data_IF_630874533657
#
_entry.id   IF_630874533657
#
_cell.length_a   1.000
_cell.length_b   1.000
_cell.length_c   1.000
_cell.angle_alpha   90.00
_cell.angle_beta   90.00
_cell.angle_gamma   90.00
#
_symmetry.space_group_name_H-M   'P 1'
#
loop_
_entity.id
_entity.type
_entity.pdbx_description
1 polymer ?
#
# COMPACT_ATOMS: atom_id res chain seq x y z
N UNK A 1 25.69 0.04 -1.40
CA UNK A 1 25.65 -0.51 -2.96
C UNK A 1 27.76 -1.31 -3.02
N UNK A 2 27.76 -2.23 -3.17
CA UNK A 2 29.18 -2.71 -3.05
C UNK A 2 29.66 -2.43 -4.81
N UNK A 3 30.91 -2.96 -4.75
CA UNK A 3 32.09 -2.26 -5.80
C UNK A 3 31.59 -3.62 -6.43
N UNK A 4 32.01 -3.26 -8.34
CA UNK A 4 32.06 -1.82 -9.04
C UNK A 4 31.48 -1.21 -9.10
N UNK A 5 29.87 -1.33 -8.63
CA UNK A 5 28.93 -0.58 -9.15
C UNK A 5 28.94 0.68 -8.24
N UNK A 6 29.59 1.01 -7.18
CA UNK A 6 29.55 2.40 -6.63
C UNK A 6 30.50 3.40 -6.89
N UNK A 7 31.88 3.11 -7.93
CA UNK A 7 32.56 3.54 -8.15
C UNK A 7 31.89 3.78 -9.62
N UNK A 8 31.55 3.10 -10.30
CA UNK A 8 30.94 3.18 -11.70
C UNK A 8 29.47 4.52 -11.56
N UNK A 9 29.00 4.58 -10.38
CA UNK A 9 27.46 5.13 -10.14
C UNK A 9 28.46 6.73 -9.54
N UNK A 10 29.50 6.94 -9.01
CA UNK A 10 29.90 8.15 -8.60
C UNK A 10 30.60 8.57 -9.76
N UNK A 11 31.16 7.85 -10.60
CA UNK A 11 31.97 8.26 -11.93
C UNK A 11 30.62 8.88 -12.95
N UNK A 12 29.58 8.08 -13.12
CA UNK A 12 28.71 8.53 -13.77
C UNK A 12 28.00 9.94 -13.28
N UNK A 13 27.80 10.10 -12.38
CA UNK A 13 27.43 11.46 -11.51
C UNK A 13 28.99 12.72 -11.95
N UNK A 14 29.33 12.33 -11.79
CA UNK A 14 31.26 13.44 -11.80
C UNK A 14 30.57 13.94 -13.07
N UNK A 15 30.45 13.17 -14.43
CA UNK A 15 30.27 13.28 -15.53
C UNK A 15 29.29 13.69 -15.88
N UNK A 16 27.76 13.88 -14.91
CA UNK A 16 27.00 14.69 -15.20
C UNK A 16 25.69 13.66 -16.19
N UNK A 17 26.01 12.10 -16.26
CA UNK A 17 25.48 11.67 -16.62
C UNK A 17 24.06 10.70 -15.88
N UNK A 18 22.73 10.97 -16.19
CA UNK A 18 21.41 10.85 -15.96
C UNK A 18 21.70 9.08 -15.39
N UNK A 19 21.22 8.93 -14.37
CA UNK A 19 21.37 7.55 -13.84
C UNK A 19 19.78 6.92 -13.18
N UNK A 20 18.85 6.42 -14.38
CA UNK A 20 17.48 5.97 -14.27
C UNK A 20 17.42 4.52 -14.00
N UNK A 21 16.53 4.15 -12.74
CA UNK A 21 15.71 2.98 -12.57
C UNK A 21 14.82 2.74 -13.70
N UNK A 22 14.64 1.53 -13.65
CA UNK A 22 13.14 1.35 -14.37
C UNK A 22 12.02 1.99 -13.72
N UNK A 23 11.73 2.03 -12.28
CA UNK A 23 10.52 3.14 -12.14
C UNK A 23 10.82 4.64 -12.66
N UNK A 24 11.67 5.01 -12.87
CA UNK A 24 11.79 6.13 -13.10
C UNK A 24 11.36 6.45 -14.87
N UNK A 25 11.82 5.14 -15.77
CA UNK A 25 11.58 5.12 -16.79
C UNK A 25 9.83 5.33 -17.02
N UNK A 26 9.44 4.66 -16.21
CA UNK A 26 7.55 4.34 -16.18
C UNK A 26 7.43 5.60 -16.05
N UNK A 27 7.79 6.53 -14.94
CA UNK A 27 6.80 7.89 -14.55
C UNK A 27 7.08 8.70 -15.75
N UNK A 28 8.29 8.77 -16.33
CA UNK A 28 8.52 9.58 -17.75
C UNK A 28 7.86 8.99 -18.36
N UNK A 29 7.43 8.19 -19.26
CA UNK A 29 6.73 7.17 -19.85
C UNK A 29 5.32 7.75 -20.02
N UNK A 30 4.91 7.37 -18.37
CA UNK A 30 3.44 7.48 -18.37
C UNK A 30 3.51 9.60 -18.70
N UNK A 31 4.28 10.30 -18.10
CA UNK A 31 4.26 11.30 -18.54
C UNK A 31 4.27 12.26 -20.49
N UNK A 32 4.82 11.11 -20.79
CA UNK A 32 5.13 11.09 -22.44
C UNK A 32 4.18 11.38 -22.92
N UNK A 33 3.27 10.01 -22.70
CA UNK A 33 2.16 9.99 -23.00
C UNK A 33 0.84 10.53 -22.57
N UNK A 34 0.57 11.64 -21.90
CA UNK A 34 -0.28 12.25 -21.26
C UNK A 34 -0.20 13.71 -22.48
N UNK A 35 1.78 14.10 -22.61
CA UNK A 35 1.53 14.73 -23.75
C UNK A 35 1.08 14.91 -24.72
N UNK A 36 1.70 13.73 -25.17
CA UNK A 36 1.40 12.97 -26.97
C UNK A 36 -0.22 13.09 -26.82
N UNK A 37 -0.91 12.42 -26.03
CA UNK A 37 -2.38 12.78 -25.81
C UNK A 37 -2.87 13.72 -26.24
N UNK A 38 -2.20 15.03 -25.67
CA UNK A 38 -2.91 16.18 -25.75
C UNK A 38 -2.31 17.19 -26.87
N UNK A 39 -1.66 16.63 -27.81
CA UNK A 39 -1.59 17.11 -29.10
C UNK A 39 -3.17 16.83 -29.79
N UNK A 40 -3.61 15.67 -29.75
CA UNK A 40 -4.60 14.96 -30.08
C UNK A 40 -6.32 15.86 -29.47
N UNK A 41 -5.84 16.78 -28.49
CA UNK A 41 -7.20 17.15 -27.78
C UNK A 41 -7.64 15.76 -26.27
N UNK A 42 -6.43 14.69 -26.37
CA UNK A 42 -7.59 14.10 -25.88
C UNK A 42 -6.38 14.07 -24.29
N UNK A 43 -6.32 13.55 -23.46
CA UNK A 43 -5.68 13.36 -22.05
C UNK A 43 -5.54 11.93 -21.52
N UNK A 44 -4.18 11.55 -20.91
CA UNK A 44 -3.89 10.47 -20.78
C UNK A 44 -3.53 10.93 -18.85
N UNK A 45 -4.21 10.94 -18.01
CA UNK A 45 -4.37 10.91 -17.05
C UNK A 45 -4.80 9.70 -15.46
N UNK A 46 -3.53 8.63 -16.12
CA UNK A 46 -4.34 7.50 -14.65
C UNK A 46 -3.78 7.66 -13.70
N UNK A 47 -4.63 6.97 -12.86
CA UNK A 47 -4.19 7.22 -11.42
C UNK A 47 -3.56 6.24 -11.31
N UNK A 48 -2.75 6.27 -10.53
CA UNK A 48 -1.24 5.66 -10.37
C UNK A 48 -1.21 5.42 -8.48
N UNK A 49 -1.66 4.18 -7.98
CA UNK A 49 -1.44 3.56 -6.77
C UNK A 49 -0.42 3.28 -6.39
N UNK A 50 0.76 3.50 -5.73
CA UNK A 50 1.72 3.24 -5.04
C UNK A 50 2.07 2.26 -3.67
N UNK A 51 2.79 1.60 -3.49
CA UNK A 51 2.50 0.27 -2.41
C UNK A 51 4.09 -0.34 -1.95
N UNK A 52 4.85 0.30 -0.97
CA UNK A 52 5.90 -0.05 -0.54
C UNK A 52 6.02 -0.60 0.97
N UNK A 53 6.74 -1.14 1.76
CA UNK A 53 6.61 -1.40 3.02
C UNK A 53 8.03 -2.89 3.16
N UNK A 54 7.93 -2.83 4.41
CA UNK A 54 8.86 -4.27 4.95
C UNK A 54 7.55 -5.88 4.26
N UNK A 55 6.46 -5.61 5.00
CA UNK A 55 5.90 -7.00 4.60
C UNK A 55 4.55 -6.11 4.14
N UNK A 56 3.49 -7.18 3.45
CA UNK A 56 1.68 -7.16 3.19
C UNK A 56 1.71 -6.63 1.77
N UNK A 57 2.74 -6.14 1.14
CA UNK A 57 3.04 -5.48 -0.42
C UNK A 57 2.47 -5.78 -1.57
N UNK A 58 2.66 -7.36 -1.29
CA UNK A 58 2.40 -8.04 -2.50
C UNK A 58 0.80 -8.10 -2.43
N UNK A 59 0.23 -8.55 -1.11
CA UNK A 59 -0.84 -8.52 -0.68
C UNK A 59 -2.25 -7.30 -0.93
N UNK A 60 -1.95 -6.39 -0.29
CA UNK A 60 -2.34 -5.14 -0.59
C UNK A 60 -2.24 -4.54 -2.05
N UNK A 61 -1.12 -4.88 -3.41
CA UNK A 61 -1.29 -4.82 -4.32
C UNK A 61 -2.28 -4.99 -5.02
N UNK A 62 -2.24 -6.71 -5.10
CA UNK A 62 -3.44 -7.60 -5.58
C UNK A 62 -4.77 -7.45 -5.42
N UNK A 63 -4.91 -7.14 -4.09
CA UNK A 63 -5.87 -6.39 -3.11
C UNK A 63 -6.87 -4.42 -4.33
N UNK A 64 -5.79 -4.29 -4.07
CA UNK A 64 -5.78 -2.77 -4.46
C UNK A 64 -6.22 -3.03 -6.25
N UNK A 65 -5.82 -3.37 -6.82
CA UNK A 65 -5.81 -4.18 -8.13
C UNK A 65 -7.47 -4.15 -8.30
N UNK A 66 -7.26 -5.41 -7.92
CA UNK A 66 -8.88 -5.98 -7.91
C UNK A 66 -9.92 -5.92 -7.33
N UNK A 67 -9.91 -4.63 -6.18
CA UNK A 67 -10.86 -3.58 -5.93
C UNK A 67 -11.08 -2.58 -7.11
N UNK A 68 -10.32 -1.95 -7.52
CA UNK A 68 -10.18 -1.03 -8.73
C UNK A 68 -11.07 -2.17 -9.89
N UNK A 69 -10.58 -2.98 -10.13
CA UNK A 69 -10.93 -3.77 -11.58
C UNK A 69 -12.65 -3.78 -11.18
N UNK A 70 -12.92 -4.38 -10.12
CA UNK A 70 -14.27 -4.46 -9.44
C UNK A 70 -15.22 -3.20 -9.27
N UNK A 71 -14.52 -2.21 -9.21
CA UNK A 71 -14.99 -0.91 -9.59
C UNK A 71 -15.36 -0.66 -11.06
N UNK A 72 -14.89 -1.26 -12.06
CA UNK A 72 -15.41 -1.01 -13.09
C UNK A 72 -13.99 -0.25 -13.90
N UNK A 73 -12.77 -0.18 -13.48
CA UNK A 73 -11.95 0.51 -14.11
C UNK A 73 -10.75 -0.99 -14.80
N UNK A 74 -9.89 -0.32 -15.89
CA UNK A 74 -8.83 -0.91 -16.63
C UNK A 74 -7.63 -0.71 -15.72
N UNK A 75 -7.34 -2.10 -15.44
CA UNK A 75 -6.34 -1.82 -14.21
C UNK A 75 -4.86 -2.65 -14.53
N UNK A 76 -4.04 -1.97 -14.46
CA UNK A 76 -2.55 -2.60 -14.60
C UNK A 76 -2.08 -2.76 -13.42
N UNK A 77 -1.78 -3.99 -12.53
CA UNK A 77 -0.84 -4.57 -11.54
C UNK A 77 0.23 -4.87 -12.33
N UNK A 78 1.37 -4.62 -11.83
CA UNK A 78 3.43 -4.08 -12.18
C UNK A 78 3.91 -4.09 -10.67
N UNK A 79 5.39 -4.14 -10.87
CA UNK A 79 6.38 -3.69 -10.28
C UNK A 79 7.33 -4.28 -10.21
N UNK A 80 7.50 -4.51 -8.37
CA UNK A 80 8.98 -5.76 -7.52
C UNK A 80 7.85 -6.70 -8.28
N UNK A 81 6.86 -7.10 -8.15
CA UNK A 81 6.06 -8.29 -8.59
C UNK A 81 5.41 -8.49 -9.87
N UNK A 82 6.48 -9.54 -10.78
CA UNK A 82 6.09 -9.60 -12.24
C UNK A 82 4.62 -9.57 -12.61
N UNK A 83 4.37 -8.63 -13.78
CA UNK A 83 5.08 -8.29 -14.31
C UNK A 83 5.89 -7.25 -14.19
N UNK A 84 7.22 -6.87 -14.28
CA UNK A 84 7.95 -5.48 -14.37
C UNK A 84 6.84 -4.21 -14.71
N UNK A 85 7.29 -3.24 -14.19
CA UNK A 85 5.92 -2.09 -14.79
C UNK A 85 6.48 -1.33 -15.94
N UNK A 86 7.43 -1.32 -16.25
CA UNK A 86 7.64 -1.32 -18.23
C UNK A 86 7.60 -2.06 -19.02
N UNK A 87 7.93 -3.69 -18.42
CA UNK A 87 7.14 -4.97 -19.20
C UNK A 87 5.75 -4.85 -19.67
N UNK A 88 4.95 -4.13 -18.35
CA UNK A 88 3.47 -4.28 -18.18
C UNK A 88 3.00 -3.10 -19.14
N UNK A 89 3.81 -2.10 -19.41
CA UNK A 89 3.54 -0.68 -19.62
C UNK A 89 3.82 -1.28 -21.65
N UNK A 90 4.93 -1.58 -21.68
CA UNK A 90 4.85 -2.22 -23.23
C UNK A 90 4.27 -2.81 -23.80
N UNK A 91 3.37 -4.01 -22.71
CA UNK A 91 1.99 -4.88 -22.87
C UNK A 91 0.91 -4.19 -23.52
N UNK A 92 0.87 -3.08 -22.64
CA UNK A 92 -0.42 -2.61 -22.62
C UNK A 92 -0.04 -1.73 -24.01
N UNK A 93 0.88 -1.20 -24.49
CA UNK A 93 1.17 0.00 -25.73
C UNK A 93 0.87 -1.11 -26.58
N UNK A 94 1.74 -2.03 -26.62
CA UNK A 94 1.61 -2.97 -27.67
C UNK A 94 -0.33 -3.70 -28.08
N UNK A 95 -0.86 -3.42 -27.26
CA UNK A 95 -2.29 -3.92 -27.13
C UNK A 95 -3.38 -2.77 -27.42
N UNK A 96 -3.06 -1.64 -27.21
CA UNK A 96 -3.68 -0.30 -27.27
C UNK A 96 -3.77 0.07 -28.85
N UNK A 97 -5.08 0.16 -29.08
CA UNK A 97 -5.27 0.66 -30.32
C UNK A 97 -5.46 2.59 -30.53
N UNK A 98 -5.79 2.96 -29.02
CA UNK A 98 -6.33 4.15 -28.63
C UNK A 98 -5.69 4.68 -27.25
N UNK A 99 -5.64 5.76 -27.05
CA UNK A 99 -4.86 6.49 -25.53
C UNK A 99 -6.16 5.57 -24.46
N UNK A 100 -7.68 5.71 -24.86
CA UNK A 100 -8.64 5.45 -24.03
C UNK A 100 -8.78 3.70 -24.08
N UNK A 101 -8.03 2.92 -24.75
CA UNK A 101 -7.75 1.66 -24.45
C UNK A 101 -6.66 1.15 -23.10
N UNK A 102 -6.01 2.26 -22.92
CA UNK A 102 -4.84 2.39 -21.71
C UNK A 102 -5.27 2.09 -20.11
N UNK A 103 -4.64 1.73 -19.31
CA UNK A 103 -4.66 1.68 -18.04
C UNK A 103 -5.46 2.57 -17.76
N UNK A 104 -6.77 2.55 -16.66
CA UNK A 104 -6.95 3.61 -15.42
C UNK A 104 -6.13 3.64 -14.74
N UNK A 105 -5.95 2.68 -14.39
CA UNK A 105 -5.28 2.42 -12.62
C UNK A 105 -4.38 2.04 -13.34
N UNK A 106 -2.84 2.53 -12.75
CA UNK A 106 -2.20 1.30 -12.15
C UNK A 106 -1.94 1.52 -10.49
N UNK A 107 -1.37 0.00 -10.31
CA UNK A 107 -1.07 -0.62 -9.14
C UNK A 107 0.22 -0.96 -9.05
N UNK A 108 1.06 -0.12 -7.98
CA UNK A 108 2.44 -0.59 -8.55
C UNK A 108 3.35 -1.36 -7.25
N UNK A 109 3.79 -2.45 -7.09
CA UNK A 109 4.42 -2.81 -6.04
C UNK A 109 6.06 -2.44 -6.16
N UNK A 110 6.58 -1.41 -4.76
CA UNK A 110 7.66 -0.66 -5.39
C UNK A 110 8.83 -1.23 -3.80
N UNK A 111 9.86 -2.06 -4.89
CA UNK A 111 10.59 -2.21 -3.56
C UNK A 111 11.60 -1.02 -3.19
N UNK A 112 12.33 -1.31 -1.65
CA UNK A 112 13.11 0.31 -1.68
C UNK A 112 14.54 0.49 -2.69
N UNK A 113 14.80 -0.49 -2.97
CA UNK A 113 15.98 -0.60 -3.87
C UNK A 113 15.30 0.26 -5.21
N UNK A 114 13.93 0.32 -6.14
CA UNK A 114 13.48 0.78 -7.19
C UNK A 114 13.32 2.24 -6.94
N UNK A 115 13.19 2.55 -5.43
CA UNK A 115 12.66 4.00 -4.79
C UNK A 115 14.05 4.80 -4.82
N UNK A 116 15.40 3.71 -4.31
CA UNK A 116 16.44 5.10 -4.46
C UNK A 116 16.67 5.95 -5.35
N UNK A 117 16.45 5.21 -6.87
CA UNK A 117 17.11 5.79 -8.31
C UNK A 117 15.97 6.74 -9.11
N UNK A 118 14.81 7.03 -8.24
CA UNK A 118 13.23 7.51 -8.35
C UNK A 118 13.16 9.13 -8.16
N UNK A 119 12.91 9.94 -9.19
CA UNK A 119 13.37 11.29 -8.88
C UNK A 119 11.96 12.41 -9.29
N UNK A 120 11.57 11.65 -10.84
CA UNK A 120 10.03 12.57 -11.30
C UNK A 120 8.90 11.36 -10.56
N UNK A 121 8.97 10.34 -9.90
CA UNK A 121 7.71 9.59 -9.67
C UNK A 121 6.79 10.27 -8.62
N UNK A 122 5.48 10.40 -9.02
CA UNK A 122 4.33 10.86 -8.72
C UNK A 122 3.20 10.16 -8.42
N UNK A 123 3.05 9.22 -7.46
CA UNK A 123 1.55 8.52 -7.46
C UNK A 123 0.53 9.33 -7.38
N UNK A 124 -0.79 9.14 -7.28
CA UNK A 124 -2.17 9.76 -6.82
C UNK A 124 -1.82 9.41 -5.44
N UNK A 125 -1.73 8.32 -5.34
CA UNK A 125 -1.92 7.52 -3.84
C UNK A 125 -0.48 6.88 -3.29
N UNK A 126 0.12 6.78 -2.31
CA UNK A 126 0.87 6.14 -1.90
C UNK A 126 0.96 4.87 -0.56
N UNK A 127 1.60 4.29 -0.10
CA UNK A 127 1.52 3.92 0.82
C UNK A 127 2.81 3.17 1.45
N UNK A 128 3.51 3.43 2.60
CA UNK A 128 4.29 2.47 3.15
C UNK A 128 3.64 2.08 4.40
N UNK A 129 3.33 0.51 4.38
CA UNK A 129 2.86 -0.44 4.80
C UNK A 129 3.55 -0.32 6.79
N UNK A 130 4.47 -0.61 6.24
CA UNK A 130 5.33 -1.14 7.73
C UNK A 130 6.76 -0.64 7.59
N UNK A 131 7.37 -0.73 8.07
CA UNK A 131 9.16 -0.76 8.11
C UNK A 131 9.64 -1.45 9.38
N UNK A 132 10.26 -2.72 8.85
CA UNK A 132 11.44 -3.51 9.94
C UNK A 132 12.61 -3.97 9.56
N UNK A 133 13.11 -4.36 9.92
CA UNK A 133 14.95 -4.19 9.25
C UNK A 133 14.84 -5.86 8.43
N UNK A 134 15.17 -5.23 7.32
CA UNK A 134 15.46 -5.64 5.97
C UNK A 134 16.45 -4.99 5.14
N UNK A 135 17.31 -6.04 4.64
CA UNK A 135 17.99 -5.48 3.34
C UNK A 135 19.36 -4.13 3.83
N UNK A 136 19.40 -4.19 5.43
CA UNK A 136 20.85 -3.62 5.49
C UNK A 136 21.98 -3.77 4.86
N UNK A 137 22.31 -5.23 4.58
CA UNK A 137 23.57 -5.09 4.03
C UNK A 137 24.12 -4.11 2.01
N UNK A 138 22.67 -3.77 2.01
CA UNK A 138 22.65 -2.92 0.52
C UNK A 138 22.45 -1.72 1.42
N UNK A 139 21.54 -1.41 1.77
CA UNK A 139 21.06 0.10 2.44
C UNK A 139 21.93 0.83 3.26
N UNK A 140 22.74 -0.03 4.51
CA UNK A 140 24.06 0.31 5.52
C UNK A 140 23.56 0.66 6.62
N UNK A 141 22.21 1.11 6.84
CA UNK A 141 21.37 1.44 7.98
C UNK A 141 19.85 1.26 8.13
N UNK A 142 19.35 1.92 8.77
CA UNK A 142 17.98 1.64 8.78
C UNK A 142 17.52 2.75 8.06
N UNK A 143 18.29 3.75 8.68
CA UNK A 143 17.81 5.76 8.14
C UNK A 143 17.73 5.65 6.87
N UNK A 144 18.77 5.15 6.01
CA UNK A 144 18.74 4.51 4.62
C UNK A 144 17.66 4.11 3.82
N UNK A 145 17.27 2.91 4.50
CA UNK A 145 16.21 2.25 4.00
C UNK A 145 14.67 3.10 4.32
N UNK A 146 14.55 3.67 5.52
CA UNK A 146 13.36 4.46 5.21
C UNK A 146 13.60 5.44 4.56
N UNK A 147 14.17 6.04 4.56
CA UNK A 147 14.61 7.70 3.67
C UNK A 147 14.17 7.12 2.08
N UNK A 148 14.82 5.82 1.78
CA UNK A 148 14.76 4.77 0.48
C UNK A 148 12.94 4.63 0.18
N UNK A 149 12.27 4.28 1.24
CA UNK A 149 10.90 4.43 1.30
C UNK A 149 10.32 4.97 0.86
N UNK A 150 10.48 6.16 1.33
CA UNK A 150 10.13 7.61 1.79
C UNK A 150 9.79 8.48 0.56
N UNK A 151 10.93 8.01 -0.36
CA UNK A 151 10.71 8.24 -2.38
C UNK A 151 9.48 8.37 -2.84
N UNK A 152 9.20 7.34 -2.05
CA UNK A 152 7.59 6.68 -3.00
C UNK A 152 6.25 8.20 -2.54
N UNK A 153 6.64 8.99 -2.11
CA UNK A 153 5.93 10.14 -1.66
C UNK A 153 6.15 10.47 -2.58
N UNK A 154 5.86 11.30 -3.96
CA UNK A 154 5.82 12.27 -4.48
C UNK A 154 5.39 14.04 -3.81
N UNK A 155 5.25 14.86 -4.83
CA UNK A 155 5.26 16.53 -4.39
C UNK A 155 3.34 16.27 -4.12
N UNK A 156 2.62 15.83 -4.84
CA UNK A 156 1.20 15.73 -4.70
C UNK A 156 0.45 14.38 -4.60
N UNK A 157 1.24 13.49 -3.98
CA UNK A 157 0.77 12.36 -3.92
C UNK A 157 0.00 12.37 -2.22
N UNK A 158 -1.35 11.79 -2.03
CA UNK A 158 -2.03 11.44 -1.55
C UNK A 158 -1.27 10.44 -0.30
N UNK A 159 -0.50 10.46 0.85
CA UNK A 159 0.14 9.33 1.76
C UNK A 159 -0.84 9.39 2.15
N UNK A 160 -0.72 7.56 2.50
CA UNK A 160 -1.68 6.67 3.38
C UNK A 160 -0.54 5.70 4.27
N UNK A 161 -0.67 6.42 5.25
CA UNK A 161 0.06 6.02 6.57
C UNK A 161 -0.51 4.78 7.43
N UNK A 162 0.62 4.15 8.24
CA UNK A 162 0.18 3.29 8.71
C UNK A 162 0.37 3.93 10.64
N UNK A 163 -0.99 4.50 11.44
CA UNK A 163 -0.92 4.64 12.99
C UNK A 163 -0.19 3.44 13.56
N UNK A 164 0.09 2.10 13.42
CA UNK A 164 0.55 1.53 13.85
C UNK A 164 2.33 1.30 14.26
N UNK A 165 3.18 2.01 13.24
CA UNK A 165 4.35 1.87 12.61
C UNK A 165 4.89 3.29 13.02
N UNK A 166 5.15 3.39 14.36
CA UNK A 166 6.23 4.87 14.57
C UNK A 166 6.93 4.97 13.72
N UNK A 167 7.72 3.72 13.22
CA UNK A 167 8.33 4.89 11.59
C UNK A 167 8.34 5.43 10.52
N UNK A 168 7.25 4.20 10.19
CA UNK A 168 6.20 5.54 8.89
C UNK A 168 5.45 6.26 9.36
N UNK A 169 5.03 6.54 11.01
CA UNK A 169 4.46 7.95 11.23
C UNK A 169 5.38 9.17 11.49
N UNK A 170 6.71 8.44 11.45
CA UNK A 170 8.05 9.43 11.36
C UNK A 170 8.68 9.61 10.27
N UNK A 171 8.13 9.19 8.96
CA UNK A 171 8.47 10.26 7.47
C UNK A 171 8.30 11.06 6.99
N UNK A 172 7.62 11.90 7.95
CA UNK A 172 7.66 13.78 7.32
C UNK A 172 7.71 14.49 8.73
N UNK A 173 8.34 15.26 8.83
CA UNK A 173 8.66 16.46 10.21
C UNK A 173 7.02 17.08 10.35
N UNK A 174 6.95 17.69 10.84
CA UNK A 174 5.73 18.86 11.21
C UNK A 174 5.04 19.22 10.21
N UNK A 175 6.63 20.39 9.92
CA UNK A 175 6.42 21.02 8.54
C UNK A 175 5.76 20.35 7.47
N UNK A 176 6.39 19.23 7.36
CA UNK A 176 6.00 18.39 5.89
C UNK A 176 4.50 17.87 6.13
N UNK A 177 4.31 17.29 7.35
CA UNK A 177 2.70 16.51 7.61
C UNK A 177 1.73 18.27 7.05
N UNK A 178 2.10 19.35 7.63
CA UNK A 178 1.31 20.54 7.49
C UNK A 178 1.04 20.61 5.53
N UNK A 179 1.62 20.39 5.45
CA UNK A 179 1.48 20.60 3.52
C UNK A 179 1.45 19.15 2.39
N UNK A 180 1.17 18.05 3.49
CA UNK A 180 1.09 17.14 2.50
C UNK A 180 -0.57 16.63 3.05
N UNK A 181 -1.22 16.09 1.85
CA UNK A 181 -2.86 14.97 1.92
C UNK A 181 -2.33 14.02 2.82
N UNK A 182 -2.77 13.81 3.98
CA UNK A 182 -2.25 12.49 4.83
C UNK A 182 -3.27 12.08 5.26
N UNK A 183 -4.12 10.87 4.56
CA UNK A 183 -4.91 9.67 5.61
C UNK A 183 -3.94 8.49 5.89
N UNK A 184 -4.53 8.12 6.92
CA UNK A 184 -3.80 7.05 8.16
C UNK A 184 -5.09 5.73 7.93
N UNK A 185 -3.96 4.92 8.42
CA UNK A 185 -4.61 3.30 8.80
C UNK A 185 -4.03 3.14 10.10
N UNK A 186 -5.03 2.08 10.64
CA UNK A 186 -4.68 1.63 11.93
C UNK A 186 -5.31 0.23 12.28
N UNK A 187 -5.06 -0.46 13.59
CA UNK A 187 -5.86 -1.77 13.75
C UNK A 187 -6.21 -1.05 15.22
N UNK A 188 -6.26 0.04 15.74
CA UNK A 188 -7.41 0.59 16.56
C UNK A 188 -8.02 1.97 15.67
N UNK A 189 -9.21 2.23 16.23
CA UNK A 189 -10.45 2.65 16.30
C UNK A 189 -9.81 4.14 15.83
N UNK A 190 -9.99 4.74 14.86
CA UNK A 190 -9.46 5.80 14.00
C UNK A 190 -10.16 7.07 14.76
N UNK A 191 -9.31 8.44 14.82
CA UNK A 191 -9.72 9.42 16.18
C UNK A 191 -9.08 10.38 14.68
N UNK A 192 -9.18 10.76 13.10
CA UNK A 192 -9.06 11.81 12.95
C UNK A 192 -9.77 11.35 11.03
N UNK A 193 -10.16 12.66 11.05
CA UNK A 193 -11.25 12.83 9.82
C UNK A 193 -10.25 11.83 8.15
N UNK A 194 -11.27 11.40 7.38
CA UNK A 194 -10.81 10.28 6.97
C UNK A 194 -9.75 9.20 6.56
N UNK A 195 -9.47 8.95 8.06
CA UNK A 195 -9.18 7.80 8.78
C UNK A 195 -9.58 6.60 8.81
N UNK A 196 -9.00 5.15 8.83
CA UNK A 196 -9.50 3.77 8.71
C UNK A 196 -9.22 3.18 9.54
N UNK A 197 -9.87 1.91 9.88
CA UNK A 197 -9.29 1.80 11.44
C UNK A 197 -10.36 0.54 11.50
N UNK A 198 -10.16 -0.18 12.91
CA UNK A 198 -10.72 -1.54 13.58
C UNK A 198 -11.50 -1.11 14.83
N UNK A 199 -12.48 -1.21 14.66
CA UNK A 199 -13.66 -0.67 15.97
C UNK A 199 -14.16 -2.19 16.43
N UNK A 200 -13.68 -2.33 17.91
CA UNK A 200 -14.85 -3.66 18.29
C UNK A 200 -15.66 -3.42 18.94
N UNK A 201 -17.06 -4.12 18.71
CA UNK A 201 -18.26 -3.92 18.75
C UNK A 201 -18.43 -4.36 20.04
N UNK A 202 -18.22 -3.64 21.18
CA UNK A 202 -18.64 -4.82 22.74
C UNK A 202 -20.27 -4.97 22.75
N UNK A 203 -21.16 -4.27 22.46
CA UNK A 203 -22.70 -4.55 22.28
C UNK A 203 -23.18 -5.68 21.11
N UNK A 204 -22.29 -6.30 20.38
CA UNK A 204 -22.80 -6.87 19.31
C UNK A 204 -22.07 -7.86 18.85
N UNK A 205 -21.75 -8.42 19.94
CA UNK A 205 -20.63 -10.36 20.09
C UNK A 205 -19.75 -10.02 19.88
N UNK A 206 -18.86 -8.53 20.36
CA UNK A 206 -17.36 -8.72 20.13
C UNK A 206 -16.77 -8.51 18.10
N UNK A 207 -17.44 -8.14 17.65
CA UNK A 207 -17.35 -8.08 16.29
C UNK A 207 -16.38 -6.97 16.05
N UNK A 208 -15.28 -7.26 15.28
CA UNK A 208 -14.49 -6.56 15.26
C UNK A 208 -14.57 -5.90 13.85
N UNK A 209 -15.28 -4.64 13.37
CA UNK A 209 -15.62 -3.75 12.00
C UNK A 209 -14.49 -3.30 11.38
N UNK A 210 -14.26 -3.66 10.32
CA UNK A 210 -13.23 -2.10 9.41
C UNK A 210 -14.49 -0.92 9.21
N UNK A 211 -13.65 -0.23 9.47
CA UNK A 211 -14.90 1.24 10.08
C UNK A 211 -13.50 2.58 8.64
N UNK A 212 -14.70 3.59 8.63
CA UNK A 212 -13.94 4.67 8.47
C UNK A 212 -14.71 5.82 8.94
N UNK A 213 -13.99 7.06 9.15
CA UNK A 213 -13.93 8.27 9.83
C UNK A 213 -14.53 9.10 9.15
N UNK A 214 -15.75 9.67 8.74
CA UNK A 214 -16.38 10.46 8.03
C UNK A 214 -16.84 11.63 9.27
N UNK A 215 -16.66 12.86 8.62
CA UNK A 215 -17.24 14.31 9.61
C UNK A 215 -18.65 13.69 9.81
N UNK A 216 -19.22 14.08 11.04
CA UNK A 216 -20.73 14.14 11.63
C UNK A 216 -21.31 15.41 11.36
N UNK A 217 -21.85 15.95 10.22
CA UNK A 217 -21.89 17.03 9.86
C UNK A 217 -23.50 17.06 10.88
N UNK A 218 -24.04 16.34 11.13
CA UNK A 218 -25.45 16.33 12.26
C UNK A 218 -24.87 17.02 13.68
N UNK A 219 -23.84 16.72 13.75
CA UNK A 219 -23.26 17.93 14.99
C UNK A 219 -22.11 18.90 15.03
N UNK A 220 -22.47 19.92 16.07
CA UNK A 220 -21.36 21.51 16.31
C UNK A 220 -20.23 20.81 16.55
N UNK A 221 -19.24 21.60 15.83
CA UNK A 221 -17.35 21.21 16.12
C UNK A 221 -17.61 21.96 17.98
N UNK A 222 -16.66 20.82 18.77
CA UNK A 222 -16.32 21.27 20.33
C UNK A 222 -14.97 21.30 20.23
N UNK A 223 -14.88 23.01 21.30
CA UNK A 223 -13.47 23.29 21.21
C UNK A 223 -13.34 22.38 21.85
N UNK A 224 -11.11 22.23 21.52
CA UNK A 224 -10.88 21.49 22.48
C UNK A 224 -9.71 22.29 23.51
N UNK A 225 -9.59 21.71 24.89
CA UNK A 225 -8.57 22.19 25.79
C UNK A 225 -7.44 22.67 24.91
N UNK A 226 -6.95 23.24 25.06
CA UNK A 226 -5.62 24.22 24.70
C UNK A 226 -4.46 23.44 24.85
N UNK A 227 -3.40 22.90 23.49
CA UNK A 227 -2.25 22.92 23.46
C UNK A 227 -2.19 24.07 22.31
N UNK A 228 -0.28 24.52 23.00
CA UNK A 228 -0.24 26.03 22.72
C UNK A 228 -0.44 26.33 21.59
N UNK A 229 -1.49 27.47 21.52
CA UNK A 229 -1.06 28.83 20.57
C UNK A 229 -2.24 28.58 19.44
N UNK A 230 -2.96 27.46 19.71
CA UNK A 230 -4.00 27.62 18.15
C UNK A 230 -5.31 26.66 19.42
N UNK A 231 -6.08 27.54 19.11
CA UNK A 231 -8.02 26.34 19.31
C UNK A 231 -7.67 25.52 17.74
N UNK A 232 -7.72 24.48 17.69
CA UNK A 232 -8.10 23.47 16.85
C UNK A 232 -9.65 23.06 17.26
N UNK A 233 -10.80 23.54 16.23
CA UNK A 233 -12.46 22.70 16.54
C UNK A 233 -12.08 21.70 16.23
N UNK A 234 -12.69 20.59 17.09
CA UNK A 234 -12.71 18.92 17.07
C UNK A 234 -14.24 18.82 16.13
N UNK A 235 -13.81 18.26 14.85
CA UNK A 235 -15.22 18.09 14.31
C UNK A 235 -15.46 16.43 14.53
N UNK A 236 -17.10 16.52 14.99
CA UNK A 236 -17.44 15.60 15.48
C UNK A 236 -17.17 14.16 14.67
N UNK A 237 -16.51 13.31 14.84
CA UNK A 237 -16.65 12.26 13.69
C UNK A 237 -17.52 10.98 14.19
N UNK A 238 -18.08 10.62 13.08
CA UNK A 238 -18.79 9.17 12.96
C UNK A 238 -18.20 8.10 12.56
N UNK A 239 -18.27 6.95 12.84
CA UNK A 239 -17.59 6.23 12.16
C UNK A 239 -18.47 5.12 11.77
N UNK A 240 -18.25 5.43 10.30
CA UNK A 240 -19.06 4.30 9.53
C UNK A 240 -17.95 3.04 9.27
N UNK A 241 -19.39 2.01 9.50
CA UNK A 241 -18.75 0.36 9.46
C UNK A 241 -19.17 -0.03 8.20
N UNK A 242 -18.04 -0.92 8.06
CA UNK A 242 -17.76 -0.99 6.41
C UNK A 242 -18.21 -2.38 6.21
N UNK A 243 -17.45 -3.10 6.87
CA UNK A 243 -17.58 -4.54 6.69
C UNK A 243 -17.03 -5.49 7.68
N UNK A 244 -17.57 -6.39 8.81
CA UNK A 244 -17.13 -7.02 9.42
C UNK A 244 -15.38 -8.10 9.27
N UNK A 245 -14.92 -7.59 9.93
CA UNK A 245 -13.09 -8.28 9.99
C UNK A 245 -13.47 -9.76 9.37
N UNK A 246 -14.17 -10.71 9.97
CA UNK A 246 -14.37 -12.06 10.41
C UNK A 246 -15.15 -12.08 8.54
N UNK A 247 -15.75 -11.37 7.80
CA UNK A 247 -16.18 -11.90 6.75
C UNK A 247 -15.00 -11.41 5.52
N UNK A 248 -14.57 -10.92 6.10
CA UNK A 248 -13.17 -11.14 4.86
C UNK A 248 -12.67 -12.39 4.38
N UNK A 249 -12.41 -12.90 3.56
CA UNK A 249 -11.97 -14.20 2.63
C UNK A 249 -10.66 -14.33 3.77
N UNK A 250 -9.62 -13.40 3.32
CA UNK A 250 -8.51 -13.43 4.08
C UNK A 250 -8.29 -13.62 5.34
N UNK A 251 -7.64 -13.98 6.27
CA UNK A 251 -7.83 -14.10 8.05
C UNK A 251 -6.98 -13.58 8.49
N UNK A 252 -6.94 -12.68 9.53
CA UNK A 252 -6.26 -12.35 10.14
C UNK A 252 -5.56 -11.12 10.24
N UNK A 253 -5.36 -10.09 11.25
CA UNK A 253 -5.03 -8.60 11.82
C UNK A 253 -4.13 -7.73 10.64
N UNK A 254 -3.08 -8.81 10.42
CA UNK A 254 -2.49 -7.95 9.51
C UNK A 254 -3.19 -7.87 7.87
N UNK A 255 -4.07 -9.11 7.62
CA UNK A 255 -5.19 -8.68 6.66
C UNK A 255 -5.75 -7.66 6.46
N UNK A 256 -6.54 -7.81 7.61
CA UNK A 256 -7.29 -6.60 7.87
C UNK A 256 -6.45 -5.03 7.70
N UNK A 257 -5.26 -4.58 8.07
CA UNK A 257 -4.51 -4.12 8.01
C UNK A 257 -4.35 -3.60 6.24
N UNK A 258 -3.89 -4.25 5.66
CA UNK A 258 -3.90 -4.78 4.17
C UNK A 258 -4.92 -4.49 3.50
N UNK A 259 -6.03 -4.52 4.14
CA UNK A 259 -7.25 -4.22 3.13
C UNK A 259 -7.66 -2.71 3.68
N UNK A 260 -7.23 -1.99 4.96
CA UNK A 260 -7.94 -0.82 5.06
C UNK A 260 -6.60 0.03 4.43
N UNK A 261 -5.18 -0.19 4.02
CA UNK A 261 -4.94 0.14 3.14
C UNK A 261 -5.14 0.17 1.65
N UNK A 262 -5.48 -0.77 1.29
CA UNK A 262 -5.97 -1.12 -0.18
C UNK A 262 -7.56 -0.33 -0.27
N UNK A 263 -8.02 0.00 0.71
CA UNK A 263 -9.28 0.94 0.48
C UNK A 263 -8.84 2.43 0.56
N UNK A 264 -8.16 2.65 1.24
CA UNK A 264 -7.38 4.32 1.52
C UNK A 264 -6.87 4.56 0.34
N UNK A 265 -5.74 3.22 -0.42
CA UNK A 265 -5.74 4.12 -1.78
C UNK A 265 -6.54 4.17 -2.77
N UNK A 266 -7.72 2.99 -3.15
CA UNK A 266 -8.69 3.37 -3.70
C UNK A 266 -9.57 4.37 -3.99
N UNK A 267 -10.04 4.71 -2.47
CA UNK A 267 -11.03 6.17 -2.12
C UNK A 267 -9.85 6.91 -2.68
N UNK A 268 -8.44 7.16 -2.59
CA UNK A 268 -8.05 8.53 -2.62
C UNK A 268 -7.72 8.81 -4.20
N UNK A 269 -7.92 7.69 -5.22
CA UNK A 269 -7.93 7.36 -6.73
C UNK A 269 -9.08 8.13 -6.70
N UNK A 270 -10.43 8.10 -6.11
CA UNK A 270 -11.50 8.83 -6.32
C UNK A 270 -13.07 7.77 -6.73
N UNK A 271 -12.21 6.46 -6.44
CA UNK A 271 -13.24 5.18 -6.83
C UNK A 271 -14.23 5.25 -4.99
N UNK A 272 -15.65 4.93 -5.50
CA UNK A 272 -17.12 5.07 -4.89
C UNK A 272 -16.54 3.95 -3.84
N UNK A 273 -17.08 4.07 -2.45
CA UNK A 273 -16.64 3.04 -1.03
C UNK A 273 -17.26 2.16 -1.53
N UNK A 274 -18.32 2.19 -1.95
CA UNK A 274 -19.78 1.07 -2.24
C UNK A 274 -19.15 0.46 -2.93
N UNK A 275 -18.31 0.12 -4.13
CA UNK A 275 -17.88 -0.59 -5.19
C UNK A 275 -16.99 -1.32 -4.79
N UNK A 276 -15.91 -0.85 -3.94
CA UNK A 276 -14.91 -0.89 -3.41
C UNK A 276 -15.06 -2.27 -2.22
N UNK A 277 -16.04 -1.77 -1.35
CA UNK A 277 -16.44 -2.93 -0.49
C UNK A 277 -17.32 -4.29 -0.90
N UNK A 278 -17.59 -4.20 -2.07
CA UNK A 278 -17.90 -5.09 -2.71
C UNK A 278 -17.04 -6.19 -3.19
N UNK A 279 -16.36 -5.31 -3.76
CA UNK A 279 -14.79 -6.29 -4.15
C UNK A 279 -13.81 -6.60 -3.18
N UNK A 280 -14.20 -6.02 -2.05
CA UNK A 280 -13.19 -6.47 -0.97
C UNK A 280 -13.38 -7.80 -0.51
N UNK A 281 -15.13 -8.31 -0.45
CA UNK A 281 -15.74 -9.34 0.24
C UNK A 281 -15.32 -10.67 -0.31
N UNK A 282 -14.69 -10.11 -1.82
CA UNK A 282 -14.82 -11.41 -2.52
C UNK A 282 -13.35 -11.91 -3.21
N UNK A 283 -12.45 -11.18 -2.52
CA UNK A 283 -10.80 -10.67 -2.06
C UNK A 283 -10.29 -12.35 -1.45
N UNK A 284 -10.42 -13.30 -2.56
CA UNK A 284 -9.17 -14.41 -1.47
C UNK A 284 -8.16 -15.03 -1.38
N UNK A 285 -7.29 -13.61 -1.14
CA UNK A 285 -5.77 -13.60 -1.15
C UNK A 285 -5.11 -14.14 -2.13
N UNK A 286 -3.80 -13.97 -2.30
CA UNK A 286 -3.01 -14.67 -3.25
C UNK A 286 -2.43 -16.16 -3.31
N UNK A 287 -1.65 -16.53 -4.34
CA UNK A 287 -1.18 -18.12 -4.21
C UNK A 287 0.11 -18.06 -3.09
N UNK A 288 0.16 -18.74 -3.02
CA UNK A 288 1.63 -19.24 -2.08
C UNK A 288 1.31 -17.73 -0.90
N UNK A 289 0.31 -17.74 -0.19
CA UNK A 289 0.25 -16.85 1.02
C UNK A 289 -0.37 -17.33 2.25
N UNK A 290 0.37 -17.90 3.10
CA UNK A 290 -0.34 -19.03 3.90
C UNK A 290 -1.69 -19.86 3.23
N UNK A 291 -1.32 -20.30 1.99
CA UNK A 291 -2.72 -20.92 1.25
C UNK A 291 -2.76 -22.39 2.11
N UNK A 292 -3.36 -22.80 2.27
CA UNK A 292 -4.45 -24.83 2.53
C UNK A 292 -3.88 -24.94 0.74
N UNK A 293 -2.71 -26.08 0.81
CA UNK A 293 -2.87 -26.76 -0.35
C UNK A 293 -2.81 -28.19 -0.43
N UNK A 294 -2.74 -28.61 0.96
CA UNK A 294 -3.64 -30.14 1.22
C UNK A 294 -3.48 -30.24 2.47
N UNK A 295 -4.57 -30.97 2.83
CA UNK A 295 -5.15 -32.11 3.87
C UNK A 295 -5.16 -33.36 3.70
N UNK A 296 -3.64 -33.93 4.42
CA UNK A 296 -3.30 -35.44 3.83
C UNK A 296 -3.28 -36.64 5.70
N UNK A 297 -3.97 -37.50 5.79
CA UNK A 297 -3.67 -37.70 6.96
C UNK A 297 -3.63 -36.76 8.46
N UNK A 298 -5.13 -36.31 8.18
CA UNK A 298 -5.57 -34.82 8.68
C UNK A 298 -4.27 -33.92 9.55
N UNK A 299 -3.16 -33.89 8.82
CA UNK A 299 -2.14 -32.60 8.63
C UNK A 299 -2.53 -31.90 7.24
N UNK A 300 -2.44 -30.68 7.68
CA UNK A 300 -2.62 -29.30 6.75
C UNK A 300 -1.24 -29.27 6.02
N UNK A 301 -1.20 -29.05 5.07
CA UNK A 301 0.05 -28.75 4.74
C UNK A 301 -0.13 -27.28 3.98
N UNK A 302 0.58 -26.21 4.42
CA UNK A 302 0.39 -25.06 4.37
C UNK A 302 1.86 -24.37 3.13
N UNK A 303 1.30 -23.70 2.06
CA UNK A 303 2.18 -23.22 1.32
C UNK A 303 2.17 -21.06 1.68
N UNK A 304 3.84 -21.22 1.95
CA UNK A 304 3.86 -19.42 2.16
C UNK A 304 5.10 -19.21 1.88
N UNK A 305 5.69 -19.97 1.21
CA UNK A 305 6.65 -19.71 0.38
C UNK A 305 6.79 -18.32 -0.16
N UNK A 306 5.89 -16.92 -0.36
CA UNK A 306 6.22 -15.74 -0.55
C UNK A 306 6.65 -14.95 0.96
N UNK A 307 6.86 -15.59 1.83
CA UNK A 307 6.89 -15.34 3.38
C UNK A 307 8.88 -15.30 3.55
N UNK A 308 9.44 -14.05 2.66
CA UNK A 308 11.06 -13.95 2.28
C UNK A 308 11.90 -13.75 3.64
N UNK A 309 10.96 -13.13 4.74
CA UNK A 309 11.95 -12.44 6.02
C UNK A 309 11.19 -12.74 7.37
N UNK A 310 11.94 -12.41 8.36
CA UNK A 310 11.15 -13.27 9.75
C UNK A 310 9.87 -12.03 10.02
N UNK A 311 9.79 -11.07 9.56
CA UNK A 311 8.26 -10.81 9.76
C UNK A 311 7.27 -11.30 9.35
N UNK A 312 7.76 -11.45 8.03
CA UNK A 312 6.87 -12.53 7.07
C UNK A 312 6.25 -13.80 8.04
N UNK A 313 7.23 -14.83 8.31
CA UNK A 313 6.94 -15.95 8.99
C UNK A 313 6.42 -15.37 10.47
N UNK A 314 6.92 -14.55 11.42
CA UNK A 314 6.13 -14.60 12.47
C UNK A 314 4.57 -14.03 12.12
N UNK A 315 4.25 -13.28 11.29
CA UNK A 315 2.84 -13.27 10.80
C UNK A 315 2.06 -14.10 10.81
N UNK A 316 2.32 -15.18 9.54
CA UNK A 316 2.17 -16.07 9.10
C UNK A 316 1.82 -17.14 10.32
N UNK A 317 2.63 -17.28 11.40
CA UNK A 317 2.86 -18.51 12.68
C UNK A 317 1.61 -17.34 13.68
N UNK A 318 1.62 -16.69 13.78
CA UNK A 318 0.31 -16.10 14.64
C UNK A 318 -0.83 -16.21 14.05
N UNK A 319 -0.88 -16.04 12.55
CA UNK A 319 -2.43 -15.99 12.01
C UNK A 319 -2.71 -17.62 12.05
N UNK A 320 -1.60 -18.27 11.69
CA UNK A 320 -2.50 -19.68 12.41
C UNK A 320 -2.45 -20.60 13.34
N UNK A 321 -1.74 -19.78 14.20
CA UNK A 321 -2.14 -20.32 15.68
C UNK A 321 -3.55 -19.72 16.53
N UNK A 322 -4.53 -18.35 15.38
CA UNK A 322 -5.06 -17.29 16.56
C UNK A 322 -6.79 -18.74 16.60
N UNK A 323 -6.67 -19.58 15.99
CA UNK A 323 -7.88 -20.25 15.82
C UNK A 323 -8.06 -21.53 16.91
N UNK A 324 -6.79 -21.72 17.14
CA UNK A 324 -7.11 -23.03 17.83
C UNK A 324 -6.06 -23.08 19.02
N UNK A 325 -6.28 -22.92 20.36
CA UNK A 325 -5.24 -23.38 21.59
C UNK A 325 -4.50 -25.31 21.10
N UNK A 326 -3.65 -25.73 20.68
CA UNK A 326 -2.68 -26.71 20.72
C UNK A 326 -2.88 -27.07 19.46
N UNK A 327 -3.12 -26.79 18.10
CA UNK A 327 -2.42 -26.70 16.94
C UNK A 327 -0.62 -26.95 17.21
N UNK A 328 -0.20 -27.99 16.42
CA UNK A 328 1.65 -27.72 16.82
C UNK A 328 1.32 -27.92 15.26
N UNK A 329 2.51 -26.71 14.95
CA UNK A 329 2.90 -26.16 13.80
C UNK A 329 4.28 -26.79 13.92
N UNK A 330 4.32 -27.32 12.10
CA UNK A 330 5.74 -27.81 11.79
C UNK A 330 6.39 -26.85 10.71
N UNK A 331 7.63 -26.12 11.18
CA UNK A 331 7.79 -24.71 10.07
C UNK A 331 9.26 -25.14 9.87
N UNK A 332 9.05 -25.15 7.97
CA UNK A 332 9.98 -25.23 7.24
C UNK A 332 10.94 -24.26 6.47
N UNK A 333 11.79 -24.03 7.17
CA UNK A 333 12.38 -22.35 6.72
C UNK A 333 14.01 -22.73 6.72
N UNK A 334 14.48 -21.87 5.05
CA UNK A 334 15.66 -21.70 5.37
C UNK A 334 15.95 -21.12 3.68
N UNK A 335 17.22 -20.57 3.47
CA UNK A 335 17.26 -19.93 2.10
C UNK A 335 17.94 -18.87 1.69
#
# INVERSE_FOLDING_TARGET
ILEPIQSFLLKAKELEIDIWGELEFFARAVAALDRMAQVNSMQYKPAVLAITGTNGKTTTTALAGQLCERAGKRVAVAGNISPAALDKLMSCLDGADQVEDMPEVWVLELSSFQLVYTSTFNATAATVLNISQDHLDWHGDMQAYIDAKANIFGLDTVCILNRDDPQVMGLFSEEQRASKSIVTFGSNRPDEQGAFGIEHDLRAGGIDWLVWAEVDEDQEPQPKRRRKSVTVEDEPLRLKRLIPADALRIRGRHNALNALAALALARAAGLPMNMLLHGLRDYHGEPHRVQSIAVISNVEYVDDSKGTNVGATVAALNGLSANESGKRIWLIAGG
#
